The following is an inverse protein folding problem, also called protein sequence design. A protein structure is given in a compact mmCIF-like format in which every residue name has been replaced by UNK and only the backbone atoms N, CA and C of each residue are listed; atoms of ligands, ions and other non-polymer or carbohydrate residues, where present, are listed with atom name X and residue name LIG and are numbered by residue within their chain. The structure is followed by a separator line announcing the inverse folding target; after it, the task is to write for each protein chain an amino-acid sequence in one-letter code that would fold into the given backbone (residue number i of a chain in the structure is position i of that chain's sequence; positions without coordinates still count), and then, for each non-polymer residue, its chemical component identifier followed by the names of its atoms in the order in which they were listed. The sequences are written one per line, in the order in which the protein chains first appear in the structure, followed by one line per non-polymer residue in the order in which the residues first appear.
data_IF_150945727574
#
_entry.id   IF_150945727574
#
_cell.length_a   1.000
_cell.length_b   1.000
_cell.length_c   1.000
_cell.angle_alpha   90.00
_cell.angle_beta   90.00
_cell.angle_gamma   90.00
#
_symmetry.space_group_name_H-M   'P 1'
#
loop_
_entity.id
_entity.type
_entity.pdbx_description
1 polymer ?
#
# COMPACT_ATOMS: atom_id res chain seq x y z
N UNK A 1 30.77 -3.16 -17.43
CA UNK A 1 29.61 -2.85 -16.41
C UNK A 1 29.91 -1.31 -16.41
N UNK A 2 30.95 -0.46 -16.45
CA UNK A 2 30.79 1.37 -16.81
C UNK A 2 29.94 1.77 -17.33
N UNK A 3 29.83 1.59 -19.11
CA UNK A 3 28.77 2.00 -19.78
C UNK A 3 27.77 1.53 -19.45
N UNK A 4 27.81 -0.18 -18.87
CA UNK A 4 26.17 -0.47 -18.30
C UNK A 4 25.77 0.68 -17.31
N UNK A 5 25.93 0.31 -16.21
CA UNK A 5 25.74 1.76 -15.50
C UNK A 5 25.73 2.58 -15.79
N UNK A 6 26.11 3.24 -16.68
CA UNK A 6 25.72 4.86 -17.15
C UNK A 6 24.36 4.56 -18.26
N UNK A 7 24.26 3.72 -18.92
CA UNK A 7 23.17 3.59 -19.77
C UNK A 7 22.03 3.08 -18.72
N UNK A 8 22.12 2.74 -17.37
CA UNK A 8 20.72 2.61 -16.31
C UNK A 8 20.73 3.58 -15.92
N UNK A 9 21.64 4.49 -15.32
CA UNK A 9 21.03 6.29 -14.55
C UNK A 9 20.52 6.67 -15.99
N UNK A 10 21.18 6.78 -17.32
CA UNK A 10 20.65 7.45 -18.39
C UNK A 10 19.16 6.86 -18.99
N UNK A 11 18.83 5.27 -18.80
CA UNK A 11 17.76 4.97 -18.64
C UNK A 11 16.64 5.73 -17.74
N UNK A 12 17.09 5.31 -16.23
CA UNK A 12 16.26 5.89 -15.42
C UNK A 12 15.75 7.55 -15.54
N UNK A 13 16.92 8.40 -15.35
CA UNK A 13 16.51 9.94 -15.78
C UNK A 13 15.43 9.88 -16.93
N UNK A 14 15.79 9.49 -17.80
CA UNK A 14 14.57 9.46 -19.02
C UNK A 14 13.49 8.68 -18.97
N UNK A 15 13.38 7.85 -17.96
CA UNK A 15 12.25 7.68 -17.50
C UNK A 15 11.12 8.18 -16.91
N UNK A 16 12.16 8.80 -16.24
CA UNK A 16 11.67 10.25 -14.89
C UNK A 16 11.14 11.90 -15.75
N UNK A 17 12.01 11.49 -16.51
CA UNK A 17 11.78 12.88 -17.33
C UNK A 17 10.20 12.52 -18.21
N UNK A 18 10.16 11.41 -19.23
CA UNK A 18 9.18 10.95 -19.77
C UNK A 18 7.92 11.05 -18.48
N UNK A 19 7.96 10.44 -17.57
CA UNK A 19 6.96 10.92 -16.83
C UNK A 19 6.39 12.02 -16.34
N UNK A 20 6.98 12.55 -16.06
CA UNK A 20 7.02 14.46 -15.87
C UNK A 20 6.48 14.63 -17.25
N UNK A 21 6.86 14.79 -18.62
CA UNK A 21 6.69 15.16 -19.71
C UNK A 21 4.85 14.83 -19.92
N UNK A 22 4.79 13.28 -19.72
CA UNK A 22 2.91 12.87 -19.01
C UNK A 22 2.42 13.54 -18.27
N UNK A 23 2.45 14.06 -17.02
CA UNK A 23 1.73 14.18 -16.24
C UNK A 23 1.38 16.36 -16.96
N UNK A 24 2.10 16.70 -17.38
CA UNK A 24 2.10 17.72 -18.07
C UNK A 24 1.68 17.97 -19.41
N UNK A 25 1.15 17.00 -20.29
CA UNK A 25 0.60 16.58 -21.16
C UNK A 25 -0.87 16.87 -21.16
N UNK A 26 -1.33 15.69 -19.44
CA UNK A 26 -2.54 16.22 -19.33
C UNK A 26 -3.67 17.45 -18.88
N UNK A 27 -4.19 17.93 -19.83
CA UNK A 27 -5.03 18.82 -19.64
C UNK A 27 -5.77 19.25 -18.50
N UNK A 28 -6.88 18.06 -18.03
CA UNK A 28 -7.50 18.58 -17.06
C UNK A 28 -6.70 17.98 -15.28
N UNK A 29 -7.26 18.78 -14.30
CA UNK A 29 -6.62 18.09 -13.15
C UNK A 29 -7.37 16.59 -12.43
N UNK A 30 -8.77 16.54 -13.32
CA UNK A 30 -9.19 15.41 -12.57
C UNK A 30 -8.30 14.16 -14.08
N UNK A 31 -7.69 14.57 -14.57
CA UNK A 31 -6.47 13.46 -15.70
C UNK A 31 -5.00 13.17 -15.03
N UNK A 32 -4.84 14.39 -14.35
CA UNK A 32 -3.88 14.52 -13.89
C UNK A 32 -3.56 13.74 -12.10
N UNK A 33 -4.68 13.77 -11.18
CA UNK A 33 -5.18 13.04 -10.30
C UNK A 33 -5.27 11.98 -10.52
N UNK A 34 -6.12 11.25 -11.44
CA UNK A 34 -6.12 9.84 -11.77
C UNK A 34 -5.03 8.86 -12.29
N UNK A 35 -3.93 9.59 -13.01
CA UNK A 35 -2.63 9.95 -13.46
C UNK A 35 -1.63 9.37 -12.23
N UNK A 36 -1.77 10.58 -11.38
CA UNK A 36 -0.56 10.09 -10.31
C UNK A 36 -1.53 9.39 -9.46
N UNK A 37 -1.96 9.34 -8.70
CA UNK A 37 -2.86 8.31 -7.76
C UNK A 37 -2.62 7.09 -8.09
N UNK A 38 -2.58 6.11 -10.00
CA UNK A 38 -2.23 4.99 -10.00
C UNK A 38 -0.55 4.57 -10.52
N UNK A 39 -0.06 5.74 -10.36
CA UNK A 39 1.08 5.16 -11.60
C UNK A 39 2.10 6.03 -11.12
N UNK A 40 2.29 7.43 -10.08
CA UNK A 40 3.45 7.84 -9.51
C UNK A 40 4.58 6.81 -8.70
N UNK A 41 3.77 6.41 -7.72
CA UNK A 41 4.76 5.12 -6.89
C UNK A 41 5.16 4.61 -7.72
N UNK A 42 4.42 4.11 -8.21
CA UNK A 42 4.87 2.10 -9.08
C UNK A 42 6.31 3.10 -10.62
N UNK A 43 5.44 4.29 -10.61
CA UNK A 43 6.97 4.02 -11.40
C UNK A 43 8.07 4.87 -11.36
N UNK A 44 8.12 5.25 -10.43
CA UNK A 44 9.74 5.98 -9.06
C UNK A 44 10.13 4.70 -8.86
N UNK A 45 9.38 3.74 -8.14
CA UNK A 45 9.81 2.35 -8.02
C UNK A 45 10.50 1.68 -9.21
N UNK A 46 10.53 1.55 -10.19
CA UNK A 46 11.10 1.13 -11.35
C UNK A 46 12.24 1.89 -11.77
N UNK A 47 12.04 3.28 -11.80
CA UNK A 47 13.01 4.07 -11.65
C UNK A 47 14.33 4.07 -10.40
N UNK A 48 14.24 3.70 -9.44
CA UNK A 48 14.82 3.75 -8.07
C UNK A 48 15.37 2.16 -8.09
N UNK A 49 14.78 1.07 -9.27
CA UNK A 49 15.30 -0.29 -9.07
C UNK A 49 16.28 -0.13 -10.49
N UNK A 50 15.88 0.92 -11.00
CA UNK A 50 17.42 0.99 -12.22
C UNK A 50 18.36 1.72 -11.96
N UNK A 51 18.48 2.38 -11.32
CA UNK A 51 18.92 2.87 -10.24
C UNK A 51 20.22 2.42 -9.43
N UNK A 52 19.20 1.28 -8.29
CA UNK A 52 20.00 0.18 -7.79
C UNK A 52 20.84 -0.65 -8.57
N UNK A 53 20.24 -1.35 -9.56
CA UNK A 53 21.02 -1.68 -10.77
C UNK A 53 22.40 -1.70 -11.49
N UNK A 54 22.40 0.14 -11.61
CA UNK A 54 23.05 0.85 -11.77
C UNK A 54 24.47 1.17 -10.58
N UNK A 55 24.08 0.78 -9.56
CA UNK A 55 24.72 0.88 -8.37
C UNK A 55 25.57 -0.19 -8.15
N UNK A 56 24.96 -1.63 -8.08
CA UNK A 56 25.49 -2.76 -8.64
C UNK A 56 26.81 -2.76 -8.89
N UNK A 57 26.35 -2.78 -10.21
CA UNK A 57 27.13 -2.73 -11.76
C UNK A 57 28.44 -1.58 -11.20
N UNK A 58 28.52 -0.30 -10.44
CA UNK A 58 29.51 0.52 -10.11
C UNK A 58 30.35 -0.15 -9.22
N UNK A 59 29.62 -0.81 -7.78
CA UNK A 59 30.32 -1.89 -7.05
C UNK A 59 31.15 -3.22 -7.26
N UNK A 60 30.46 -3.44 -8.75
CA UNK A 60 31.08 -4.32 -9.33
C UNK A 60 32.83 -4.49 -9.59
N UNK A 61 32.52 -3.03 -10.54
CA UNK A 61 33.83 -2.89 -10.66
C UNK A 61 35.11 -2.47 -9.83
N UNK A 62 34.33 -1.97 -8.50
CA UNK A 62 35.66 -1.95 -7.60
C UNK A 62 36.28 -2.79 -7.47
N UNK A 63 37.63 -2.59 -7.27
CA UNK A 63 38.78 -3.59 -7.41
C UNK A 63 38.80 -4.77 -8.80
N UNK A 64 38.42 -4.48 -9.77
CA UNK A 64 38.58 -5.38 -10.97
C UNK A 64 39.97 -5.34 -11.64
N UNK A 65 40.48 -4.21 -11.51
CA UNK A 65 42.08 -4.22 -12.19
C UNK A 65 42.73 -4.29 -10.74
N UNK A 66 42.56 -5.11 -10.00
CA UNK A 66 43.90 -5.53 -8.61
C UNK A 66 43.57 -7.31 -8.55
N UNK A 67 42.66 -7.76 -9.22
CA UNK A 67 42.93 -9.18 -9.09
C UNK A 67 42.41 -9.89 -9.98
N UNK A 68 43.89 -10.38 -10.55
CA UNK A 68 44.08 -11.27 -11.76
C UNK A 68 43.79 -12.91 -11.86
N UNK A 69 43.35 -13.58 -11.24
CA UNK A 69 43.09 -14.77 -10.71
C UNK A 69 41.41 -14.79 -10.83
N UNK A 70 40.95 -15.84 -11.77
CA UNK A 70 39.35 -15.79 -11.39
C UNK A 70 39.33 -17.09 -10.93
N UNK A 71 38.71 -16.99 -9.37
CA UNK A 71 38.31 -17.58 -8.32
C UNK A 71 37.50 -17.61 -7.36
N UNK A 72 37.18 -17.97 -5.84
CA UNK A 72 36.72 -17.60 -5.56
C UNK A 72 36.49 -15.99 -5.17
N UNK A 73 37.28 -14.81 -5.58
CA UNK A 73 37.57 -13.75 -5.66
C UNK A 73 36.16 -13.10 -6.54
N UNK A 74 35.98 -14.08 -8.01
CA UNK A 74 34.61 -13.54 -8.67
C UNK A 74 33.14 -13.51 -7.62
N UNK A 75 32.94 -14.61 -6.82
CA UNK A 75 32.02 -14.47 -5.54
C UNK A 75 31.50 -13.45 -4.99
N UNK A 76 32.95 -13.48 -4.51
CA UNK A 76 32.88 -12.28 -3.37
C UNK A 76 32.13 -11.07 -3.76
N UNK A 77 33.08 -10.52 -5.48
CA UNK A 77 32.57 -9.25 -5.82
C UNK A 77 30.98 -9.06 -6.56
N UNK A 78 30.54 -10.61 -6.67
CA UNK A 78 28.90 -10.88 -7.14
C UNK A 78 28.42 -10.48 -5.61
N UNK A 79 28.70 -10.87 -4.79
CA UNK A 79 28.13 -10.65 -2.88
C UNK A 79 27.96 -9.59 -3.01
N UNK A 80 29.16 -8.52 -2.59
CA UNK A 80 29.58 -7.58 -2.97
C UNK A 80 28.43 -6.52 -3.78
N UNK A 81 28.48 -6.80 -4.63
CA UNK A 81 27.48 -5.85 -5.62
C UNK A 81 25.91 -5.94 -5.24
N UNK A 82 25.79 -7.88 -5.22
CA UNK A 82 24.39 -7.76 -5.26
C UNK A 82 23.49 -6.69 -3.66
N UNK A 83 24.47 -7.35 -2.90
CA UNK A 83 24.14 -6.60 -1.36
C UNK A 83 24.12 -4.84 -1.22
N UNK A 84 25.41 -4.72 -2.24
CA UNK A 84 24.93 -2.62 -2.04
C UNK A 84 23.96 -2.38 -2.72
N UNK A 85 23.52 -3.18 -4.16
CA UNK A 85 22.50 -3.15 -4.99
C UNK A 85 20.99 -2.99 -4.11
N UNK A 86 20.95 -4.40 -3.31
CA UNK A 86 19.76 -4.74 -2.55
C UNK A 86 19.77 -3.35 -1.40
N UNK A 87 20.45 -3.51 -0.27
CA UNK A 87 20.39 -1.98 -0.13
C UNK A 87 19.92 -0.85 -0.04
N UNK A 88 20.68 -0.24 -1.59
CA UNK A 88 20.04 0.77 -2.29
C UNK A 88 18.78 0.98 -2.84
N UNK A 89 18.61 -0.18 -2.77
CA UNK A 89 17.04 -0.56 -3.67
C UNK A 89 16.41 -0.44 -2.37
N UNK A 90 16.54 -0.93 -0.82
CA UNK A 90 15.68 -1.31 -0.04
C UNK A 90 15.41 -0.01 0.46
N UNK A 91 16.45 0.71 0.51
CA UNK A 91 16.13 2.21 0.91
C UNK A 91 15.48 3.16 0.39
N UNK A 92 15.49 2.71 -1.04
CA UNK A 92 14.47 3.89 -2.14
C UNK A 92 12.89 3.29 -1.65
N UNK A 93 12.88 2.19 -1.54
CA UNK A 93 11.43 1.74 -1.27
C UNK A 93 11.00 2.00 -0.09
N UNK A 94 11.82 1.91 1.47
CA UNK A 94 11.27 2.39 2.84
C UNK A 94 11.07 4.14 2.12
N UNK A 95 11.74 4.75 1.57
CA UNK A 95 11.39 6.41 1.28
C UNK A 95 10.37 6.81 0.38
N UNK A 96 9.69 5.48 -0.76
CA UNK A 96 8.83 5.97 -1.46
C UNK A 96 7.75 5.21 -0.33
N UNK A 97 7.43 3.89 0.44
CA UNK A 97 6.54 3.76 1.31
C UNK A 97 6.03 4.53 2.30
N UNK A 98 6.79 4.86 3.24
CA UNK A 98 6.85 5.74 4.55
C UNK A 98 6.54 6.83 4.07
N UNK A 99 7.55 7.77 3.44
CA UNK A 99 7.57 9.22 3.53
C UNK A 99 7.07 10.13 2.45
N UNK A 100 6.93 9.64 0.95
CA UNK A 100 6.68 9.77 -0.48
C UNK A 100 4.79 10.23 -0.25
N UNK A 101 3.73 9.47 0.23
CA UNK A 101 2.80 9.36 0.13
C UNK A 101 2.06 10.75 0.55
N UNK A 102 2.48 11.07 1.83
CA UNK A 102 2.05 12.10 2.19
C UNK A 102 2.21 13.20 1.15
N UNK A 103 3.47 13.37 0.40
CA UNK A 103 3.69 14.60 -0.57
C UNK A 103 2.99 14.22 -1.84
N UNK A 104 2.81 13.06 -2.25
CA UNK A 104 1.43 12.58 -3.25
C UNK A 104 -0.12 12.97 -2.03
N UNK A 105 -0.03 12.78 -1.34
CA UNK A 105 -1.61 13.03 -0.76
C UNK A 105 -1.64 14.36 -1.02
N UNK A 106 -1.05 15.79 -0.06
CA UNK A 106 -0.90 16.58 -0.11
C UNK A 106 -1.15 17.46 -2.04
N UNK A 107 -0.14 16.76 -3.20
CA UNK A 107 -0.34 17.26 -4.31
C UNK A 107 -1.75 16.99 -4.97
N UNK A 108 -2.30 15.46 -4.66
CA UNK A 108 -3.51 15.07 -4.76
C UNK A 108 -4.91 15.94 -4.43
N UNK A 109 -4.58 15.94 -3.16
CA UNK A 109 -5.86 17.44 -2.82
C UNK A 109 -5.84 18.79 -3.25
N UNK A 110 -4.71 19.10 -3.40
CA UNK A 110 -4.50 20.44 -4.41
C UNK A 110 -5.05 20.23 -5.95
N UNK A 111 -4.89 19.50 -6.60
CA UNK A 111 -5.30 18.82 -7.71
C UNK A 111 -7.07 18.76 -8.27
N UNK A 112 -7.27 18.09 -6.60
CA UNK A 112 -8.84 18.07 -6.49
C UNK A 112 -9.73 19.10 -6.28
N UNK A 113 -9.27 20.00 -5.02
CA UNK A 113 -10.16 21.17 -4.76
C UNK A 113 -9.60 22.45 -5.74
N UNK A 114 -8.41 22.33 -6.89
CA UNK A 114 -8.19 23.28 -7.61
C UNK A 114 -9.64 23.62 -8.79
N UNK A 115 -10.21 25.30 -8.67
CA UNK A 115 -10.72 25.76 -9.21
C UNK A 115 -11.42 25.18 -10.43
N UNK A 116 -12.46 24.92 -11.34
CA UNK A 116 -12.55 24.05 -12.34
C UNK A 116 -12.94 25.05 -13.73
N UNK A 117 -12.39 24.99 -14.76
CA UNK A 117 -12.82 26.11 -15.86
C UNK A 117 -14.17 25.52 -16.58
N UNK A 118 -15.12 25.59 -17.01
CA UNK A 118 -16.07 25.77 -17.47
C UNK A 118 -15.98 25.24 -19.15
N UNK A 119 -15.83 24.33 -19.48
CA UNK A 119 -15.19 23.90 -21.14
C UNK A 119 -15.75 24.43 -22.32
N UNK A 120 -17.58 24.93 -21.93
CA UNK A 120 -18.06 25.55 -23.02
C UNK A 120 -17.44 27.05 -22.73
N UNK A 121 -18.18 27.33 -21.90
CA UNK A 121 -18.04 29.36 -21.45
C UNK A 121 -17.13 29.72 -20.87
N UNK A 122 -16.01 28.81 -20.36
CA UNK A 122 -14.59 29.90 -20.02
C UNK A 122 -15.23 29.99 -18.63
N UNK A 123 -16.12 29.68 -17.84
CA UNK A 123 -16.08 30.60 -16.63
C UNK A 123 -15.70 29.67 -15.52
N UNK A 124 -15.01 30.38 -14.22
CA UNK A 124 -15.01 29.78 -13.29
C UNK A 124 -16.09 28.74 -12.37
N UNK A 125 -15.93 27.60 -12.59
CA UNK A 125 -16.88 26.99 -11.55
C UNK A 125 -16.53 26.85 -10.12
N UNK A 126 -17.63 26.35 -9.14
CA UNK A 126 -17.78 26.91 -8.09
C UNK A 126 -18.06 25.05 -7.42
N UNK A 127 -17.31 24.24 -6.50
CA UNK A 127 -17.38 23.42 -5.91
C UNK A 127 -18.69 23.49 -5.01
N UNK A 128 -19.36 22.88 -5.55
CA UNK A 128 -20.95 22.10 -4.73
C UNK A 128 -20.29 21.33 -2.99
N UNK A 129 -21.04 22.16 -1.83
CA UNK A 129 -21.25 21.25 -0.87
C UNK A 129 -21.75 20.15 -0.78
N UNK A 130 -21.54 19.44 -0.03
CA UNK A 130 -22.08 17.68 0.29
C UNK A 130 -23.51 18.00 -0.20
N UNK A 131 -24.57 18.52 0.67
CA UNK A 131 -25.81 18.66 0.81
C UNK A 131 -26.46 19.47 -0.46
N UNK A 132 -25.63 20.07 -1.06
CA UNK A 132 -25.89 20.82 -2.43
C UNK A 132 -26.04 19.64 -3.60
N UNK A 133 -24.93 18.44 -3.41
CA UNK A 133 -24.60 18.05 -4.45
C UNK A 133 -25.91 17.30 -4.57
N UNK A 134 -26.33 16.75 -3.81
CA UNK A 134 -27.74 15.21 -4.02
C UNK A 134 -28.50 15.33 -4.66
N UNK A 135 -28.21 16.75 -5.27
CA UNK A 135 -29.97 17.55 -6.18
C UNK A 135 -29.45 16.98 -7.68
N UNK A 136 -27.70 17.25 -7.98
CA UNK A 136 -27.19 17.17 -8.99
C UNK A 136 -26.66 15.62 -9.32
N UNK A 137 -27.23 14.56 -8.43
CA UNK A 137 -26.70 13.26 -8.13
C UNK A 137 -27.51 12.61 -8.46
N UNK A 138 -27.41 10.75 -9.61
CA UNK A 138 -28.37 9.95 -9.40
C UNK A 138 -28.84 8.89 -8.24
N UNK A 139 -29.42 8.56 -8.19
CA UNK A 139 -29.58 7.87 -7.06
C UNK A 139 -28.68 6.51 -6.68
N UNK A 140 -27.88 6.16 -7.65
CA UNK A 140 -26.58 5.14 -7.88
C UNK A 140 -25.14 5.88 -7.23
N UNK A 141 -25.41 7.13 -7.83
CA UNK A 141 -23.98 7.89 -7.42
C UNK A 141 -23.91 8.07 -5.79
N UNK A 142 -25.15 8.51 -5.02
CA UNK A 142 -25.65 8.75 -3.89
C UNK A 142 -25.32 7.11 -2.94
N UNK A 143 -25.59 6.05 -3.95
CA UNK A 143 -25.78 4.36 -2.91
C UNK A 143 -24.58 4.26 -2.94
N UNK A 144 -23.33 4.82 -4.27
CA UNK A 144 -22.07 4.61 -3.99
C UNK A 144 -21.37 5.40 -3.22
N UNK A 145 -21.40 6.79 -2.57
CA UNK A 145 -21.03 7.35 -1.40
C UNK A 145 -21.58 6.79 0.19
N UNK A 146 -22.78 6.64 0.24
CA UNK A 146 -23.52 5.91 1.48
C UNK A 146 -22.38 4.40 1.86
N UNK A 147 -22.11 4.06 0.73
CA UNK A 147 -20.81 3.03 1.35
C UNK A 147 -19.61 3.38 0.82
N UNK A 148 -19.42 4.78 0.80
CA UNK A 148 -17.58 5.36 0.99
C UNK A 148 -16.62 4.45 0.06
N UNK A 149 -17.26 3.82 -1.38
CA UNK A 149 -16.70 3.22 -2.06
C UNK A 149 -16.23 4.43 -3.44
N UNK A 150 -16.98 5.42 -3.75
CA UNK A 150 -16.85 6.16 -4.24
C UNK A 150 -17.13 7.84 -3.41
N UNK A 151 -16.72 8.62 -4.07
CA UNK A 151 -16.40 10.26 -3.87
C UNK A 151 -16.75 10.85 -5.15
N UNK A 152 -17.93 11.67 -4.90
CA UNK A 152 -18.56 12.37 -6.08
C UNK A 152 -18.45 13.95 -6.03
N UNK A 153 -17.36 14.64 -6.54
CA UNK A 153 -17.52 16.38 -6.56
C UNK A 153 -17.81 16.67 -7.73
N UNK A 154 -18.92 17.48 -6.94
CA UNK A 154 -20.02 18.19 -8.33
C UNK A 154 -19.52 19.93 -8.33
N UNK A 155 -19.06 20.09 -9.53
CA UNK A 155 -19.03 21.45 -9.91
C UNK A 155 -20.11 22.40 -10.35
N UNK A 156 -20.60 23.23 -10.44
CA UNK A 156 -21.38 23.91 -11.28
C UNK A 156 -21.25 25.70 -11.90
N UNK A 157 -21.33 25.47 -13.20
CA UNK A 157 -21.34 27.17 -13.67
C UNK A 157 -22.36 28.05 -13.03
N UNK A 158 -22.23 28.75 -12.30
CA UNK A 158 -23.44 29.39 -11.66
C UNK A 158 -23.85 30.50 -12.62
N UNK A 159 -23.00 30.98 -13.66
CA UNK A 159 -23.83 31.45 -14.52
C UNK A 159 -24.83 30.94 -15.86
N UNK A 160 -24.69 29.29 -15.91
CA UNK A 160 -25.61 28.97 -16.94
C UNK A 160 -25.70 27.80 -16.51
N UNK A 161 -25.63 27.30 -15.27
CA UNK A 161 -25.62 26.17 -14.73
C UNK A 161 -25.40 24.82 -14.87
N UNK A 162 -24.55 25.00 -16.07
CA UNK A 162 -23.89 23.72 -16.38
C UNK A 162 -23.45 23.01 -15.52
N UNK A 163 -22.83 21.56 -14.89
CA UNK A 163 -22.70 20.50 -13.96
C UNK A 163 -21.64 19.76 -14.42
N UNK A 164 -20.50 19.97 -13.53
CA UNK A 164 -19.57 18.82 -14.13
C UNK A 164 -19.32 18.04 -12.77
N UNK A 165 -19.47 16.55 -13.33
CA UNK A 165 -19.56 15.35 -11.44
C UNK A 165 -17.73 14.64 -12.34
N UNK A 166 -16.96 14.38 -10.90
CA UNK A 166 -16.06 14.34 -11.05
C UNK A 166 -16.31 13.43 -10.22
N UNK A 167 -15.57 11.72 -10.78
CA UNK A 167 -15.52 10.42 -9.60
C UNK A 167 -14.28 10.21 -8.79
N UNK A 168 -13.67 10.35 -7.54
CA UNK A 168 -12.75 9.89 -6.73
C UNK A 168 -13.12 8.63 -6.30
N UNK A 169 -12.07 7.58 -5.70
CA UNK A 169 -12.29 6.66 -5.03
C UNK A 169 -12.13 7.03 -3.98
N UNK A 170 -13.35 6.20 -3.15
CA UNK A 170 -13.96 6.18 -1.41
C UNK A 170 -12.91 5.55 -0.57
N UNK A 171 -12.84 6.05 0.47
CA UNK A 171 -11.84 5.25 1.39
C UNK A 171 -12.19 3.42 1.75
N UNK A 172 -13.26 3.12 1.24
CA UNK A 172 -13.82 1.66 1.75
C UNK A 172 -13.90 1.34 -0.13
N UNK A 173 -13.16 -0.09 0.03
CA UNK A 173 -13.33 -0.88 -1.25
C UNK A 173 -14.58 -2.09 -1.26
N UNK A 174 -15.60 -1.42 -2.68
CA UNK A 174 -16.37 -1.89 -2.88
C UNK A 174 -16.45 -2.37 -4.16
N UNK A 175 -16.81 -3.73 -4.70
CA UNK A 175 -17.16 -4.15 -5.83
C UNK A 175 -17.83 -3.59 -6.68
N UNK A 176 -18.19 -3.39 -8.39
CA UNK A 176 -18.78 -3.19 -8.61
C UNK A 176 -19.77 -4.63 -8.77
N UNK A 177 -21.02 -4.66 -8.85
CA UNK A 177 -22.12 -5.38 -8.52
C UNK A 177 -22.41 -5.43 -10.09
N UNK A 178 -22.22 -6.66 -10.14
CA UNK A 178 -23.14 -7.22 -11.58
C UNK A 178 -24.53 -7.47 -12.23
N UNK A 179 -25.07 -6.94 -11.55
CA UNK A 179 -26.86 -6.55 -11.55
C UNK A 179 -27.27 -5.05 -11.69
N UNK A 180 -27.13 -4.47 -10.83
CA UNK A 180 -27.11 -2.71 -11.02
C UNK A 180 -25.57 -2.22 -11.65
N UNK A 181 -24.46 -2.17 -11.36
CA UNK A 181 -23.00 -1.64 -12.39
C UNK A 181 -22.54 -0.62 -11.44
N UNK A 182 -23.31 -0.50 -10.43
CA UNK A 182 -22.43 0.53 -9.15
C UNK A 182 -21.72 -0.75 -8.36
N UNK A 183 -20.78 0.67 -7.95
CA UNK A 183 -19.56 -0.22 -6.88
C UNK A 183 -19.99 -0.20 -5.21
N UNK A 184 -21.06 -1.42 -4.95
CA UNK A 184 -21.74 -1.12 -3.49
C UNK A 184 -22.38 -2.69 -3.38
N UNK A 185 -21.02 -3.27 -3.99
CA UNK A 185 -21.33 -4.50 -3.70
C UNK A 185 -19.70 -4.97 -2.28
N UNK A 186 -20.38 -5.37 -1.50
CA UNK A 186 -19.33 -5.20 -0.21
C UNK A 186 -19.64 -6.93 0.47
N UNK A 187 -18.40 -7.26 1.21
CA UNK A 187 -19.01 -8.79 1.78
C UNK A 187 -19.56 -8.27 3.17
N UNK A 188 -20.60 -9.50 3.35
CA UNK A 188 -21.45 -9.35 4.60
C UNK A 188 -21.00 -10.34 5.38
N UNK A 189 -20.31 -11.48 4.81
CA UNK A 189 -20.16 -12.55 5.71
C UNK A 189 -19.03 -13.57 5.35
N UNK A 190 -18.48 -14.67 5.53
CA UNK A 190 -17.51 -15.24 5.36
C UNK A 190 -17.17 -16.67 6.13
N UNK A 191 -17.44 -17.45 5.13
CA UNK A 191 -18.12 -19.05 6.24
C UNK A 191 -16.82 -19.64 5.24
N UNK A 192 -16.01 -20.46 6.22
CA UNK A 192 -15.37 -21.95 5.45
C UNK A 192 -15.80 -23.17 5.52
N UNK A 193 -16.37 -23.47 4.32
CA UNK A 193 -16.96 -24.40 3.80
C UNK A 193 -16.09 -25.90 3.88
N UNK A 194 -14.78 -25.74 3.46
CA UNK A 194 -13.78 -26.95 3.74
C UNK A 194 -12.45 -26.48 4.80
N UNK A 195 -12.95 -27.45 5.54
CA UNK A 195 -11.28 -27.05 6.43
C UNK A 195 -10.38 -27.50 5.63
N UNK A 196 -8.88 -26.43 6.08
CA UNK A 196 -7.61 -27.10 5.50
C UNK A 196 -7.21 -28.25 6.16
N UNK A 197 -6.41 -29.14 4.95
CA UNK A 197 -5.48 -30.08 6.10
C UNK A 197 -4.22 -30.11 5.62
N UNK A 198 -3.61 -30.81 6.31
CA UNK A 198 -1.44 -30.65 6.04
C UNK A 198 -1.72 -30.61 4.94
N UNK A 199 -2.63 -31.15 3.47
CA UNK A 199 -1.94 -31.47 2.27
C UNK A 199 -3.38 -31.00 1.59
N UNK A 200 -4.02 -30.65 2.11
CA UNK A 200 -5.26 -29.59 0.87
C UNK A 200 -5.35 -28.28 1.37
N UNK A 201 -5.51 -27.11 0.37
CA UNK A 201 -6.02 -25.78 0.93
C UNK A 201 -7.76 -26.28 1.47
N UNK A 202 -8.15 -25.12 2.28
CA UNK A 202 -9.14 -25.43 3.20
C UNK A 202 -10.31 -24.08 1.48
N UNK A 203 -11.45 -24.57 2.25
CA UNK A 203 -12.07 -23.67 0.95
C UNK A 203 -12.94 -22.77 1.71
N UNK A 204 -12.69 -20.90 1.18
CA UNK A 204 -13.83 -20.28 2.09
C UNK A 204 -14.52 -19.46 0.95
N UNK A 205 -15.98 -19.46 1.41
CA UNK A 205 -16.95 -18.38 0.44
C UNK A 205 -16.90 -17.40 1.00
N UNK A 206 -17.14 -16.40 0.41
CA UNK A 206 -16.87 -15.30 1.13
C UNK A 206 -19.19 -14.67 -0.16
N UNK A 207 -19.58 -14.05 0.91
CA UNK A 207 -21.34 -14.30 0.90
C UNK A 207 -21.09 -12.04 0.49
N UNK A 208 -21.03 -11.64 -0.82
CA UNK A 208 -21.36 -9.95 -1.08
C UNK A 208 -22.90 -10.25 -1.23
N UNK A 209 -23.26 -8.60 -0.74
CA UNK A 209 -24.04 -8.12 -1.11
C UNK A 209 -24.11 -6.89 -1.10
N UNK A 210 -25.28 -6.43 -2.40
CA UNK A 210 -25.46 -5.16 -2.84
C UNK A 210 -25.87 -4.18 -2.03
N UNK A 211 -25.39 -3.60 -1.09
CA UNK A 211 -26.35 -2.20 -0.47
C UNK A 211 -26.90 -1.31 -1.16
N UNK A 212 -27.10 -1.53 -2.63
CA UNK A 212 -28.13 -0.67 -3.15
C UNK A 212 -29.40 -1.72 -3.85
N UNK A 213 -29.15 -2.44 -4.94
CA UNK A 213 -29.98 -3.63 -5.14
C UNK A 213 -30.25 -4.89 -4.66
N UNK A 214 -29.54 -5.12 -3.12
CA UNK A 214 -29.72 -6.50 -2.54
C UNK A 214 -29.03 -6.92 -2.91
N UNK A 215 -28.66 -7.53 -4.52
CA UNK A 215 -28.00 -8.46 -4.97
C UNK A 215 -27.50 -9.35 -4.42
N UNK A 216 -27.26 -10.46 -4.07
CA UNK A 216 -26.31 -11.71 -3.28
C UNK A 216 -25.52 -12.50 -4.50
N UNK A 217 -24.23 -12.55 -3.81
CA UNK A 217 -23.29 -12.97 -5.37
C UNK A 217 -22.32 -14.11 -3.84
N UNK A 218 -21.89 -15.26 -4.17
CA UNK A 218 -20.93 -16.06 -3.52
C UNK A 218 -19.94 -16.56 -4.31
N UNK A 219 -18.37 -16.39 -3.11
CA UNK A 219 -17.80 -16.52 -4.12
C UNK A 219 -16.15 -17.30 -3.56
N UNK A 220 -16.02 -18.52 -3.84
CA UNK A 220 -15.02 -19.69 -3.17
C UNK A 220 -13.55 -18.96 -3.36
N UNK A 221 -13.17 -19.18 -2.95
CA UNK A 221 -11.56 -19.03 -2.65
C UNK A 221 -10.60 -20.23 -1.74
N UNK A 222 -9.92 -20.48 -2.17
CA UNK A 222 -8.98 -21.31 -1.45
C UNK A 222 -7.79 -20.54 -0.46
N UNK A 223 -7.92 -21.25 0.57
CA UNK A 223 -7.25 -20.71 1.46
C UNK A 223 -5.90 -21.89 1.98
N UNK A 224 -4.95 -21.15 2.78
CA UNK A 224 -3.87 -21.80 3.11
C UNK A 224 -4.69 -23.49 3.60
N UNK A 225 -3.46 -24.03 3.73
CA UNK A 225 -3.61 -25.87 4.59
C UNK A 225 -3.40 -25.68 6.08
N UNK A 226 -2.71 -24.21 6.69
CA UNK A 226 -2.81 -24.69 8.09
C UNK A 226 -4.23 -23.68 8.54
N UNK A 227 -4.31 -24.11 9.71
CA UNK A 227 -5.27 -23.63 10.93
C UNK A 227 -4.41 -22.87 11.72
N UNK A 228 -5.21 -22.05 12.61
CA UNK A 228 -4.88 -20.87 13.43
C UNK A 228 -4.25 -21.40 14.75
N UNK A 229 -4.52 -22.89 14.89
CA UNK A 229 -4.09 -23.86 16.21
C UNK A 229 -3.04 -24.10 15.40
N UNK A 230 -2.13 -24.02 14.55
CA UNK A 230 -0.76 -24.70 13.54
C UNK A 230 -0.04 -23.54 14.06
N UNK A 231 -0.20 -22.81 14.10
CA UNK A 231 0.94 -21.36 14.25
C UNK A 231 1.05 -21.09 15.94
N UNK A 232 -0.13 -21.69 16.58
CA UNK A 232 -0.33 -21.70 18.13
C UNK A 232 1.68 -23.07 18.33
N UNK A 233 1.26 -24.00 17.49
CA UNK A 233 2.18 -25.28 17.94
C UNK A 233 3.55 -24.91 16.78
N UNK A 234 3.87 -23.81 16.41
CA UNK A 234 4.98 -23.09 16.56
C UNK A 234 5.98 -22.84 17.19
N UNK A 235 6.64 -22.85 17.82
CA UNK A 235 7.46 -22.88 19.19
C UNK A 235 8.27 -21.95 18.38
N UNK A 236 8.19 -20.65 18.47
CA UNK A 236 9.58 -19.68 18.16
C UNK A 236 10.82 -20.09 18.91
N UNK A 237 11.49 -20.84 18.66
CA UNK A 237 12.87 -20.98 19.66
C UNK A 237 13.87 -20.20 18.89
N UNK A 238 13.95 -19.14 20.31
CA UNK A 238 14.83 -18.37 19.41
C UNK A 238 16.04 -19.09 19.65
N UNK A 239 17.49 -19.60 18.58
CA UNK A 239 18.19 -20.24 18.80
C UNK A 239 19.59 -20.22 20.00
N UNK A 240 19.71 -18.97 20.24
CA UNK A 240 20.23 -18.52 21.04
C UNK A 240 19.76 -17.27 22.16
N UNK A 241 20.46 -17.66 23.62
CA UNK A 241 19.98 -16.21 24.51
C UNK A 241 20.58 -15.23 24.25
N UNK A 242 21.52 -14.84 23.27
CA UNK A 242 22.05 -13.60 22.65
C UNK A 242 21.43 -12.92 21.50
N UNK A 243 20.48 -13.18 20.94
CA UNK A 243 19.28 -13.08 19.97
C UNK A 243 18.53 -12.57 20.87
N UNK A 244 18.10 -12.32 21.72
CA UNK A 244 17.06 -11.38 22.69
C UNK A 244 17.57 -10.35 23.02
N UNK A 245 17.24 -8.92 22.20
CA UNK A 245 17.85 -7.89 22.35
C UNK A 245 16.62 -6.73 23.24
N UNK A 246 15.08 -7.31 23.56
CA UNK A 246 14.39 -7.10 24.50
C UNK A 246 13.24 -7.53 24.49
N UNK A 247 12.73 -8.21 25.78
CA UNK A 247 11.63 -8.80 25.95
C UNK A 247 10.64 -8.12 26.58
N UNK A 248 9.13 -7.54 26.02
CA UNK A 248 8.45 -6.98 26.63
C UNK A 248 7.10 -7.67 26.85
N UNK A 249 6.93 -7.43 28.68
CA UNK A 249 5.60 -7.46 28.91
C UNK A 249 4.60 -6.99 29.32
N UNK A 250 3.59 -7.22 28.68
CA UNK A 250 2.44 -6.32 29.08
C UNK A 250 1.34 -7.28 30.32
N UNK A 251 1.32 -6.35 31.70
CA UNK A 251 0.17 -7.06 33.23
C UNK A 251 -0.71 -6.17 32.42
N UNK A 252 -2.49 -6.95 32.28
CA UNK A 252 -3.35 -6.83 32.65
C UNK A 252 -3.74 -6.72 33.51
N UNK A 253 -4.69 -5.71 34.49
CA UNK A 253 -5.45 -6.60 35.85
C UNK A 253 -6.58 -6.70 35.32
N UNK A 254 -7.57 -7.44 36.24
CA UNK A 254 -8.81 -7.51 36.29
C UNK A 254 -9.43 -6.38 36.44
N UNK A 255 -10.07 -5.22 36.73
CA UNK A 255 -10.08 -3.91 37.08
C UNK A 255 -9.97 -2.91 36.08
N UNK A 256 -9.47 -3.28 34.96
CA UNK A 256 -8.92 -2.59 34.06
C UNK A 256 -7.36 -1.63 34.53
N UNK A 257 -6.91 -1.66 32.99
CA UNK A 257 -5.89 -1.09 32.91
C UNK A 257 -4.56 -2.04 32.54
N UNK A 258 -3.62 -1.57 31.96
CA UNK A 258 -2.47 -2.51 30.97
C UNK A 258 -1.11 -1.20 31.65
N UNK A 259 -0.41 -2.26 32.30
CA UNK A 259 1.33 -1.87 32.73
C UNK A 259 2.38 -2.42 31.81
N UNK A 260 3.08 -1.44 31.16
CA UNK A 260 3.94 -2.49 30.21
C UNK A 260 5.76 -2.45 31.13
N UNK A 261 6.47 -3.50 30.79
CA UNK A 261 7.70 -3.50 31.30
C UNK A 261 8.73 -4.13 30.22
N UNK A 262 9.70 -3.64 29.94
CA UNK A 262 10.57 -4.06 28.76
C UNK A 262 11.92 -4.63 29.86
N UNK A 263 12.73 -5.40 29.30
CA UNK A 263 13.65 -6.37 29.65
C UNK A 263 14.67 -6.19 28.98
N UNK A 264 16.38 -6.04 29.07
CA UNK A 264 17.18 -6.38 28.05
C UNK A 264 17.49 -7.81 27.87
N UNK A 265 17.40 -8.48 28.56
CA UNK A 265 17.42 -10.00 28.80
C UNK A 265 16.19 -11.06 29.38
N UNK A 266 16.10 -12.43 28.79
CA UNK A 266 15.18 -13.60 29.03
C UNK A 266 15.35 -13.46 30.31
N UNK A 267 16.30 -13.40 31.40
CA UNK A 267 16.48 -13.73 32.53
C UNK A 267 15.80 -12.69 33.88
N UNK A 268 16.40 -11.48 33.41
CA UNK A 268 15.79 -10.65 33.86
C UNK A 268 13.85 -10.52 33.93
N UNK A 269 13.27 -10.66 33.05
CA UNK A 269 11.87 -10.73 32.64
C UNK A 269 11.37 -12.18 33.74
N UNK A 270 12.34 -13.10 33.60
CA UNK A 270 11.97 -14.69 34.12
C UNK A 270 12.11 -13.88 35.37
N UNK A 271 13.38 -13.40 36.37
CA UNK A 271 13.03 -12.81 37.81
C UNK A 271 11.80 -12.21 37.98
N UNK A 272 11.50 -11.13 37.21
CA UNK A 272 10.39 -10.28 37.31
C UNK A 272 9.14 -10.85 37.54
N UNK A 273 9.14 -11.74 36.38
CA UNK A 273 7.52 -12.62 36.51
C UNK A 273 7.53 -13.71 37.69
N UNK A 274 8.67 -14.11 38.29
CA UNK A 274 8.78 -14.39 39.46
C UNK A 274 8.28 -13.56 40.83
N UNK A 275 8.55 -12.49 40.97
CA UNK A 275 8.64 -12.08 41.95
C UNK A 275 7.13 -11.39 42.43
N UNK A 276 6.47 -10.82 40.76
CA UNK A 276 5.12 -10.65 40.51
C UNK A 276 3.81 -11.66 40.94
N UNK A 277 4.14 -13.30 40.82
CA UNK A 277 3.68 -14.09 41.18
C UNK A 277 3.65 -14.75 42.56
N UNK A 278 4.65 -14.29 43.65
CA UNK A 278 5.18 -13.95 44.56
C UNK A 278 4.55 -13.21 45.45
N UNK A 279 4.03 -11.97 44.94
CA UNK A 279 2.98 -10.67 45.68
C UNK A 279 1.44 -11.08 45.42
N UNK A 280 1.19 -12.19 45.06
CA UNK A 280 0.02 -12.89 44.83
C UNK A 280 -0.70 -13.91 45.88
N UNK A 281 0.47 -14.43 46.58
CA UNK A 281 0.42 -15.29 47.70
C UNK A 281 0.30 -14.53 48.79
#
# INVERSE_FOLDING_TARGET
MLYGAMALFAGGILFYLIHLIRISTLKTYKEKYDYISRREIKNLEIIFILFAIGVAMLINRYGMDKIDEMGVWFFVRLFISFAGGTLVGYIAFLILEYYYPSRVDKKLKKWRFMPRVNPKTGNKMRLLAEHEEDVHMDEGMRAEEDVFSIDYDVWIDEQTNDVIVEKYQGHLQALQCGNCGFYTLKVVKEEITERPTINSPGELIKHYECSYCKSVRATAFKISTMEADDFKKEKHSFQNNRDVVLVKVEIKSATGGSKFYEFGDLAQAQKFLTEVNEEKK
#
